data_IF_284432657056
#
_entry.id   IF_284432657056
#
_cell.length_a   1.000
_cell.length_b   1.000
_cell.length_c   1.000
_cell.angle_alpha   90.00
_cell.angle_beta   90.00
_cell.angle_gamma   90.00
#
_symmetry.space_group_name_H-M   'P 1'
#
loop_
_entity.id
_entity.type
_entity.pdbx_description
1 polymer ?
#
# COMPACT_ATOMS: atom_id res chain seq x y z
N UNK A 1 16.92 8.58 -11.47
CA UNK A 1 16.52 8.95 -10.26
C UNK A 1 16.35 8.16 -9.15
N UNK A 2 17.47 8.47 -8.50
CA UNK A 2 18.03 7.19 -7.42
C UNK A 2 16.53 7.92 -5.99
N UNK A 3 16.00 6.61 -5.96
CA UNK A 3 14.96 6.15 -4.81
C UNK A 3 13.55 5.74 -5.32
N UNK A 4 13.04 6.43 -6.40
CA UNK A 4 11.48 5.76 -6.63
C UNK A 4 10.70 6.05 -5.83
N UNK A 5 10.43 6.59 -5.01
CA UNK A 5 9.75 5.88 -4.02
C UNK A 5 8.28 7.17 -3.54
N UNK A 6 7.43 6.32 -3.43
CA UNK A 6 5.99 7.16 -3.80
C UNK A 6 5.61 7.35 -2.07
N UNK A 7 5.68 8.66 -1.38
CA UNK A 7 5.37 8.61 -0.16
C UNK A 7 4.15 9.85 0.17
N UNK A 8 3.03 8.69 0.57
CA UNK A 8 1.72 9.95 1.10
C UNK A 8 1.10 9.38 1.95
N UNK A 9 0.14 10.26 3.29
CA UNK A 9 -0.63 10.13 3.69
C UNK A 9 -1.34 9.06 3.89
N UNK A 10 -1.34 8.60 5.10
CA UNK A 10 -2.26 7.58 5.34
C UNK A 10 -4.39 8.04 4.84
N UNK A 11 -4.28 9.38 5.22
CA UNK A 11 -5.46 9.94 4.94
C UNK A 11 -6.18 9.69 3.55
N UNK A 12 -4.94 10.40 2.50
CA UNK A 12 -4.89 10.76 1.08
C UNK A 12 -4.86 9.27 1.24
N UNK A 13 -4.09 8.00 1.15
CA UNK A 13 -4.35 6.71 0.97
C UNK A 13 -5.62 6.22 1.13
N UNK A 14 -6.27 6.56 1.73
CA UNK A 14 -7.81 5.96 1.88
C UNK A 14 -8.62 6.55 1.81
N UNK A 15 -8.57 8.19 1.43
CA UNK A 15 -9.28 8.98 0.90
C UNK A 15 -10.28 8.47 -0.82
N UNK A 16 -11.56 8.74 -0.91
CA UNK A 16 -12.22 7.82 -2.01
C UNK A 16 -12.12 9.10 -3.38
N UNK A 17 -11.62 8.19 -4.51
CA UNK A 17 -11.59 8.85 -5.82
C UNK A 17 -11.39 7.80 -7.20
N UNK A 18 -11.83 8.43 -7.86
CA UNK A 18 -11.74 7.25 -8.98
C UNK A 18 -10.51 7.91 -10.18
N UNK A 19 -9.74 7.05 -11.09
CA UNK A 19 -8.72 7.14 -11.89
C UNK A 19 -9.05 6.14 -12.74
N UNK A 20 -8.18 6.02 -13.45
CA UNK A 20 -7.91 5.25 -14.66
C UNK A 20 -6.39 4.57 -14.13
N UNK A 21 -5.93 3.68 -14.60
CA UNK A 21 -4.13 3.19 -14.54
C UNK A 21 -3.02 4.10 -14.89
N UNK A 22 -3.39 4.78 -16.35
CA UNK A 22 -2.66 6.20 -16.80
C UNK A 22 -2.37 7.09 -15.83
N UNK A 23 -3.89 7.50 -15.44
CA UNK A 23 -4.15 8.64 -14.54
C UNK A 23 -3.45 8.48 -13.39
N UNK A 24 -3.43 7.17 -12.39
CA UNK A 24 -2.93 7.30 -11.57
C UNK A 24 -1.22 6.65 -11.70
N UNK A 25 -0.89 6.51 -12.74
CA UNK A 25 0.74 6.09 -12.51
C UNK A 25 1.23 7.26 -13.40
N UNK A 26 0.93 8.50 -13.70
CA UNK A 26 1.46 9.65 -13.88
C UNK A 26 1.21 10.89 -12.50
N UNK A 27 0.36 10.58 -11.79
CA UNK A 27 0.34 11.12 -10.59
C UNK A 27 1.27 10.54 -9.68
N UNK A 28 1.45 9.18 -9.85
CA UNK A 28 2.40 8.40 -8.83
C UNK A 28 4.17 8.77 -9.04
N UNK A 29 4.10 8.81 -10.33
CA UNK A 29 5.32 9.51 -11.07
C UNK A 29 5.85 11.37 -10.45
N UNK A 30 4.71 11.73 -10.67
CA UNK A 30 5.03 12.83 -9.87
C UNK A 30 5.36 12.97 -8.41
N UNK A 31 4.59 12.01 -7.50
CA UNK A 31 4.48 12.01 -6.19
C UNK A 31 6.20 11.70 -5.54
N UNK A 32 6.56 10.39 -7.00
CA UNK A 32 7.83 9.76 -6.55
C UNK A 32 9.22 10.84 -6.28
N UNK A 33 8.69 12.08 -6.81
CA UNK A 33 9.48 13.23 -7.22
C UNK A 33 9.62 14.42 -5.48
N UNK A 34 8.93 14.22 -5.02
CA UNK A 34 8.35 14.73 -3.79
C UNK A 34 9.73 14.19 -2.55
N UNK A 35 10.24 15.03 -1.77
CA UNK A 35 11.07 15.02 -0.93
C UNK A 35 9.49 15.28 0.58
N UNK A 36 9.27 14.02 0.57
CA UNK A 36 7.86 14.55 1.75
C UNK A 36 8.33 14.84 3.20
N UNK A 37 10.08 14.78 3.31
CA UNK A 37 10.42 14.74 5.43
C UNK A 37 10.07 16.11 5.91
N UNK A 38 10.27 16.51 6.84
CA UNK A 38 9.97 17.72 7.55
C UNK A 38 11.14 18.99 7.22
N UNK A 39 12.27 18.06 7.14
CA UNK A 39 13.32 19.16 6.20
C UNK A 39 13.56 19.49 5.21
N UNK A 40 12.76 18.75 4.52
CA UNK A 40 12.78 19.45 2.85
C UNK A 40 12.47 20.26 2.60
N UNK A 41 13.00 20.94 1.35
CA UNK A 41 12.88 22.16 0.76
C UNK A 41 11.02 22.48 0.79
N UNK A 42 10.42 23.54 1.15
CA UNK A 42 9.51 23.69 0.92
C UNK A 42 8.70 23.53 -0.19
N UNK A 43 7.68 22.92 -0.21
CA UNK A 43 6.70 22.73 -1.52
C UNK A 43 5.16 23.86 -1.66
N UNK A 44 5.24 24.14 -2.38
CA UNK A 44 3.97 25.79 -2.64
C UNK A 44 3.34 25.26 -4.04
N UNK A 45 2.15 25.66 -3.66
CA UNK A 45 1.19 25.67 -5.21
C UNK A 45 1.35 26.46 -6.56
N UNK A 46 3.07 27.13 -6.11
CA UNK A 46 3.54 27.84 -7.74
C UNK A 46 4.24 26.46 -8.13
N UNK A 47 5.07 25.36 -6.79
CA UNK A 47 5.59 24.60 -7.62
C UNK A 47 5.45 23.47 -8.30
N UNK A 48 6.19 23.23 -9.58
CA UNK A 48 6.25 22.69 -10.63
C UNK A 48 7.00 21.08 -11.34
N UNK A 49 6.03 20.26 -11.55
CA UNK A 49 6.48 18.78 -11.21
C UNK A 49 6.57 18.30 -12.64
N UNK A 50 7.58 17.99 -13.22
CA UNK A 50 7.86 17.66 -14.86
C UNK A 50 8.28 16.80 -14.92
N UNK A 51 7.56 15.92 -15.78
CA UNK A 51 8.48 14.13 -16.29
C UNK A 51 8.43 13.97 -17.69
N UNK A 52 9.49 13.84 -18.27
CA UNK A 52 9.07 13.73 -20.01
C UNK A 52 8.40 12.09 -19.99
N UNK A 53 7.65 11.85 -21.12
CA UNK A 53 7.23 10.85 -21.55
C UNK A 53 7.98 9.83 -21.76
N UNK A 54 9.40 9.60 -22.06
CA UNK A 54 10.07 8.92 -22.08
C UNK A 54 10.73 8.44 -20.94
N UNK A 55 10.49 8.76 -19.83
CA UNK A 55 10.74 8.31 -18.00
C UNK A 55 9.48 7.77 -17.81
N UNK A 56 8.33 8.45 -17.77
CA UNK A 56 7.14 7.34 -17.69
C UNK A 56 7.22 5.93 -18.35
N UNK A 57 7.18 6.09 -19.71
CA UNK A 57 7.76 4.90 -20.63
C UNK A 57 8.34 4.25 -20.31
N UNK A 58 9.22 4.36 -19.93
CA UNK A 58 10.58 3.28 -19.12
C UNK A 58 9.97 2.51 -18.04
N UNK A 59 8.84 2.95 -17.28
CA UNK A 59 8.86 2.29 -15.88
C UNK A 59 7.11 1.48 -16.25
N UNK A 60 6.25 2.02 -16.93
CA UNK A 60 4.95 1.75 -17.29
C UNK A 60 4.69 1.25 -18.39
N UNK A 61 5.95 1.22 -19.44
CA UNK A 61 5.16 0.89 -20.68
C UNK A 61 6.13 -0.19 -21.27
N UNK A 62 5.52 -1.39 -21.95
CA UNK A 62 6.52 -2.74 -22.71
C UNK A 62 6.92 -1.85 -23.97
N UNK A 63 8.44 -2.38 -24.76
CA UNK A 63 8.28 -2.58 -25.99
C UNK A 63 7.08 -2.13 -26.90
N UNK A 64 6.32 -2.92 -27.16
CA UNK A 64 4.55 -3.24 -27.62
C UNK A 64 4.04 -1.92 -27.75
N UNK A 65 3.80 -1.65 -26.56
CA UNK A 65 2.74 -0.23 -25.87
C UNK A 65 3.83 1.09 -25.85
N UNK A 66 5.31 1.03 -25.82
CA UNK A 66 5.66 2.35 -25.83
C UNK A 66 5.25 3.46 -26.55
N UNK A 67 4.97 3.05 -27.97
CA UNK A 67 4.26 3.76 -29.28
C UNK A 67 3.14 4.50 -29.10
N UNK A 68 2.58 4.12 -27.98
CA UNK A 68 1.27 4.88 -27.69
C UNK A 68 1.29 5.70 -26.60
N UNK A 69 2.56 5.89 -25.61
CA UNK A 69 2.87 6.62 -24.31
C UNK A 69 2.57 8.03 -24.65
N UNK A 70 2.63 8.52 -25.91
CA UNK A 70 2.76 9.90 -25.80
C UNK A 70 1.17 10.53 -25.52
N UNK A 71 0.52 9.43 -26.69
CA UNK A 71 -1.03 9.97 -26.84
C UNK A 71 -2.08 9.67 -25.49
N UNK A 72 -1.33 8.10 -24.51
CA UNK A 72 -2.12 7.90 -23.40
C UNK A 72 -1.86 8.52 -22.20
N UNK A 73 -0.70 9.36 -22.10
CA UNK A 73 0.07 10.53 -20.98
C UNK A 73 -1.06 11.59 -20.68
N UNK A 74 -0.75 12.39 -22.39
CA UNK A 74 -1.52 13.20 -23.21
C UNK A 74 -2.96 13.18 -22.17
N UNK A 75 -3.60 11.97 -22.54
CA UNK A 75 -5.24 11.86 -22.20
C UNK A 75 -5.08 11.89 -20.70
N UNK A 76 -4.01 10.92 -19.94
CA UNK A 76 -4.34 10.77 -18.80
C UNK A 76 -4.06 12.28 -17.90
N UNK A 77 -3.16 13.19 -18.58
CA UNK A 77 -2.81 14.46 -17.98
C UNK A 77 -4.15 15.39 -17.60
N UNK A 78 -5.16 15.12 -19.08
CA UNK A 78 -6.24 15.75 -19.09
C UNK A 78 -7.14 15.42 -18.32
N UNK A 79 -7.56 14.11 -18.18
CA UNK A 79 -8.40 13.38 -17.56
C UNK A 79 -7.92 13.60 -15.59
N UNK A 80 -6.62 13.76 -15.54
CA UNK A 80 -5.85 14.47 -14.00
C UNK A 80 -6.25 15.33 -13.25
N UNK A 81 -6.52 16.71 -14.27
CA UNK A 81 -6.88 18.05 -13.76
C UNK A 81 -8.35 17.79 -13.41
N UNK A 82 -9.10 16.67 -13.98
CA UNK A 82 -10.70 16.70 -13.90
C UNK A 82 -10.78 15.95 -12.22
N UNK A 83 -9.53 15.30 -11.83
CA UNK A 83 -9.48 14.34 -10.47
C UNK A 83 -10.11 14.99 -8.76
N UNK A 84 -10.86 14.85 -8.79
CA UNK A 84 -11.28 15.20 -7.43
C UNK A 84 -10.93 14.01 -6.59
N UNK A 85 -10.50 14.74 -5.30
CA UNK A 85 -10.45 13.29 -3.72
C UNK A 85 -11.74 13.90 -2.90
N UNK A 86 -12.03 13.17 -1.63
CA UNK A 86 -13.04 12.99 -0.72
C UNK A 86 -12.15 12.34 -0.13
N UNK A 87 -11.13 13.37 1.18
CA UNK A 87 -10.69 13.14 2.35
C UNK A 87 -11.39 13.47 3.14
N UNK A 88 -11.71 12.22 4.35
CA UNK A 88 -12.19 12.42 5.71
C UNK A 88 -11.76 12.71 6.39
N UNK A 89 -11.73 13.66 7.41
CA UNK A 89 -11.64 15.13 8.37
C UNK A 89 -12.33 14.68 9.57
N UNK A 90 -11.75 14.95 11.16
CA UNK A 90 -12.36 14.83 11.86
C UNK A 90 -13.51 15.68 11.95
N UNK A 91 -14.58 15.30 13.49
CA UNK A 91 -15.82 15.71 13.07
C UNK A 91 -16.55 15.18 12.12
N UNK A 92 -16.68 14.30 11.35
CA UNK A 92 -17.27 13.89 10.30
C UNK A 92 -17.46 15.14 9.23
N UNK A 93 -16.33 16.09 9.23
CA UNK A 93 -16.00 16.35 7.68
C UNK A 93 -15.44 15.85 6.72
N UNK A 94 -15.64 16.40 5.81
CA UNK A 94 -15.36 15.93 4.03
C UNK A 94 -14.22 17.15 3.07
N UNK A 95 -13.31 17.02 3.33
CA UNK A 95 -12.70 17.75 2.30
C UNK A 95 -12.77 17.25 0.93
N UNK A 96 -13.35 17.74 0.07
CA UNK A 96 -13.75 18.09 -1.51
C UNK A 96 -12.11 18.74 -2.19
N UNK A 97 -11.38 18.46 -2.81
CA UNK A 97 -10.57 19.32 -3.65
C UNK A 97 -10.02 18.49 -4.57
N UNK A 98 -8.97 18.93 -5.43
CA UNK A 98 -8.55 18.66 -6.87
C UNK A 98 -7.54 17.82 -6.61
N UNK A 99 -6.46 16.74 -7.04
CA UNK A 99 -5.41 16.49 -6.79
C UNK A 99 -4.48 17.37 -7.81
N UNK A 100 -4.28 18.24 -8.58
CA UNK A 100 -3.77 18.61 -9.39
C UNK A 100 -4.30 20.01 -9.97
N UNK A 101 -3.97 21.25 -9.67
CA UNK A 101 -4.67 22.72 -9.72
C UNK A 101 -4.12 23.50 -10.65
N UNK A 102 -2.99 22.53 -12.13
CA UNK A 102 -2.82 22.80 -12.93
C UNK A 102 -1.79 21.51 -13.62
N UNK A 103 -2.44 21.80 -15.40
CA UNK A 103 -1.24 20.52 -16.06
C UNK A 103 -0.97 21.58 -17.58
N UNK A 104 0.27 21.46 -17.60
CA UNK A 104 0.91 21.85 -19.14
C UNK A 104 1.48 20.82 -19.88
N UNK A 105 1.12 20.20 -20.83
CA UNK A 105 1.17 19.39 -22.09
C UNK A 105 2.12 19.88 -23.12
N UNK A 106 3.43 19.46 -22.82
CA UNK A 106 4.24 20.06 -24.44
C UNK A 106 4.63 19.31 -25.40
N UNK A 107 4.19 19.32 -25.90
CA UNK A 107 4.26 17.99 -27.44
C UNK A 107 5.42 17.89 -27.67
N UNK A 108 6.35 19.70 -28.23
CA UNK A 108 7.67 19.80 -28.66
C UNK A 108 8.71 19.08 -27.41
N UNK A 109 8.40 19.12 -26.31
CA UNK A 109 9.52 18.58 -25.71
C UNK A 109 8.86 17.37 -25.22
N UNK A 110 8.12 16.92 -25.40
CA UNK A 110 7.42 15.08 -25.02
C UNK A 110 7.23 15.11 -23.84
N UNK A 111 7.00 16.61 -22.87
CA UNK A 111 6.98 16.57 -21.26
C UNK A 111 5.43 17.40 -20.83
N UNK A 112 5.29 16.54 -19.51
CA UNK A 112 3.81 17.09 -18.66
C UNK A 112 4.57 17.52 -17.51
N UNK A 113 4.00 18.53 -17.57
CA UNK A 113 4.15 19.55 -16.16
C UNK A 113 3.07 19.63 -14.83
N UNK A 114 2.75 18.85 -14.19
CA UNK A 114 1.65 18.93 -12.98
C UNK A 114 2.28 20.04 -12.15
N UNK A 115 1.16 20.58 -11.41
CA UNK A 115 1.20 21.28 -10.17
C UNK A 115 0.23 20.98 -9.31
N UNK A 116 0.14 20.45 -8.14
CA UNK A 116 -0.69 20.07 -7.11
C UNK A 116 -1.25 20.94 -7.08
N UNK A 117 -2.89 20.84 -6.77
CA UNK A 117 -3.61 21.46 -5.24
C UNK A 117 -2.83 21.81 -4.12
N UNK A 118 -2.85 22.91 -3.72
CA UNK A 118 -2.98 23.61 -2.48
C UNK A 118 -3.08 22.77 -1.03
N UNK A 119 -4.59 22.62 -1.22
CA UNK A 119 -5.35 21.74 -0.31
C UNK A 119 -5.20 20.73 -0.25
N UNK A 120 -4.34 19.12 -1.12
CA UNK A 120 -3.40 18.21 -1.38
C UNK A 120 -1.78 18.16 -1.08
N UNK A 121 -1.20 19.34 -0.66
CA UNK A 121 0.12 19.20 -0.19
C UNK A 121 0.63 18.76 1.09
N UNK A 122 -0.29 19.32 2.18
CA UNK A 122 0.01 18.09 3.08
C UNK A 122 -0.36 17.32 3.36
N UNK A 123 -0.46 16.04 2.54
CA UNK A 123 -0.53 15.01 2.48
C UNK A 123 0.08 14.11 1.71
N UNK A 124 0.65 14.95 1.67
CA UNK A 124 1.95 14.41 0.01
C UNK A 124 3.86 15.23 0.58
N UNK A 125 3.37 16.12 1.89
CA UNK A 125 4.83 16.68 1.74
C UNK A 125 4.63 16.74 3.68
N UNK A 126 5.81 16.99 4.28
CA UNK A 126 6.10 17.26 5.47
C UNK A 126 5.68 16.12 6.36
N UNK A 127 5.46 15.07 6.10
CA UNK A 127 4.94 14.08 6.60
C UNK A 127 5.87 13.08 7.85
N UNK A 128 5.32 13.19 8.91
CA UNK A 128 6.11 12.58 10.08
C UNK A 128 5.58 11.05 10.53
N UNK A 129 4.49 10.96 10.85
CA UNK A 129 3.84 9.71 11.11
C UNK A 129 2.51 9.88 10.04
N UNK A 130 1.98 8.41 10.36
CA UNK A 130 0.43 8.00 9.36
C UNK A 130 0.90 7.89 7.81
N UNK A 131 2.21 7.63 7.24
CA UNK A 131 2.10 7.91 5.82
C UNK A 131 2.61 6.50 5.40
N UNK A 132 1.85 5.92 4.39
CA UNK A 132 2.61 5.06 3.47
C UNK A 132 3.23 5.17 2.69
N UNK A 133 4.51 4.54 2.67
CA UNK A 133 5.76 4.19 1.24
C UNK A 133 5.79 3.58 0.64
N UNK A 134 6.55 3.26 -0.51
CA UNK A 134 6.13 2.19 -1.11
C UNK A 134 7.64 3.03 -2.56
N UNK A 135 7.97 1.72 -3.58
CA UNK A 135 8.72 2.26 -4.43
C UNK A 135 8.08 2.24 -5.53
N UNK A 136 8.00 3.13 -6.26
CA UNK A 136 7.40 3.09 -7.82
C UNK A 136 7.02 1.77 -8.93
N UNK A 137 8.56 1.06 -8.57
CA UNK A 137 8.58 0.01 -9.20
C UNK A 137 7.71 -1.46 -9.12
N UNK A 138 7.28 -1.17 -7.38
CA UNK A 138 6.02 -2.42 -7.52
C UNK A 138 4.69 -1.79 -7.78
N UNK A 139 4.61 -0.48 -8.37
CA UNK A 139 3.20 0.09 -8.98
C UNK A 139 3.43 -0.54 -10.40
N UNK A 140 4.77 -0.33 -11.06
CA UNK A 140 4.56 -0.81 -12.07
C UNK A 140 4.56 -2.34 -12.57
N UNK A 141 4.31 -3.44 -12.04
CA UNK A 141 4.32 -5.06 -12.27
C UNK A 141 2.10 -4.88 -11.85
N UNK A 142 1.61 -3.53 -11.95
CA UNK A 142 0.19 -3.50 -11.50
C UNK A 142 0.12 -2.91 -12.84
N UNK A 143 -0.88 -3.63 -13.51
CA UNK A 143 -1.95 -3.14 -14.69
C UNK A 143 -3.10 -2.79 -14.65
N UNK A 144 -3.71 -3.25 -13.78
CA UNK A 144 -5.36 -2.98 -13.10
C UNK A 144 -5.32 -2.27 -12.08
N UNK A 145 -5.95 -0.70 -12.36
CA UNK A 145 -5.95 0.19 -11.27
C UNK A 145 -6.77 -0.34 -10.49
N UNK A 146 -7.54 -1.36 -9.63
CA UNK A 146 -8.09 -2.25 -8.84
C UNK A 146 -6.91 -2.81 -7.87
N UNK A 147 -5.69 -3.59 -8.72
CA UNK A 147 -4.64 -3.83 -8.09
C UNK A 147 -4.11 -2.88 -7.68
N UNK A 148 -3.36 -1.89 -8.30
CA UNK A 148 -2.60 -0.61 -7.46
C UNK A 148 -3.54 0.37 -6.28
N UNK A 149 -4.94 0.27 -6.36
CA UNK A 149 -5.41 0.31 -5.54
C UNK A 149 -5.63 -0.61 -4.20
N UNK A 150 -5.86 -1.70 -4.56
CA UNK A 150 -5.27 -2.55 -3.19
C UNK A 150 -4.02 -2.78 -2.74
N UNK A 151 -3.25 -2.37 -3.64
CA UNK A 151 -1.89 -2.66 -3.27
C UNK A 151 -1.87 -1.37 -2.18
N UNK A 152 -1.86 -0.45 -2.13
CA UNK A 152 -1.42 0.79 -1.74
C UNK A 152 -2.37 0.74 -0.42
N UNK A 153 -3.44 0.11 -0.27
CA UNK A 153 -4.02 -0.02 0.82
C UNK A 153 -3.49 -0.96 1.91
N UNK A 154 -2.83 -1.85 1.19
CA UNK A 154 -2.10 -3.22 2.32
C UNK A 154 -0.90 -2.62 2.50
N UNK A 155 -0.17 -1.68 1.84
CA UNK A 155 0.74 -0.98 2.20
C UNK A 155 0.77 0.01 3.26
N UNK A 156 -0.56 0.75 3.47
CA UNK A 156 -0.91 1.30 4.78
C UNK A 156 -1.29 0.62 5.51
N UNK A 157 -1.73 -0.57 5.53
CA UNK A 157 -2.78 -1.43 6.90
C UNK A 157 -1.41 -2.01 7.44
N UNK A 158 -0.40 -2.61 6.30
CA UNK A 158 0.67 -3.44 7.07
C UNK A 158 1.57 -2.15 8.06
N UNK A 159 1.55 -0.92 7.16
CA UNK A 159 2.38 0.17 7.96
C UNK A 159 1.65 0.79 9.34
N UNK A 160 0.74 0.36 9.12
CA UNK A 160 0.02 0.37 10.80
C UNK A 160 -0.24 -0.93 11.39
N UNK A 161 0.68 -1.56 11.24
CA UNK A 161 0.90 -2.87 12.13
C UNK A 161 -0.79 -3.57 11.80
N UNK A 162 -1.45 -3.84 10.63
CA UNK A 162 -2.29 -4.11 10.45
C UNK A 162 -2.40 -5.56 9.21
N UNK A 163 -2.35 -7.26 9.80
CA UNK A 163 -2.23 -7.97 8.54
C UNK A 163 -3.67 -8.61 8.43
N UNK A 164 -5.02 -8.02 8.82
CA UNK A 164 -6.38 -8.47 8.74
C UNK A 164 -7.05 -7.48 8.56
N UNK A 165 -7.66 -7.34 8.04
CA UNK A 165 -8.90 -6.20 7.68
C UNK A 165 -10.41 -6.74 6.90
N UNK A 166 -11.28 -6.66 7.87
CA UNK A 166 -13.04 -6.88 8.14
C UNK A 166 -13.34 -5.73 7.69
N UNK A 167 -14.36 -5.46 6.66
CA UNK A 167 -15.00 -4.42 6.36
C UNK A 167 -16.61 -4.29 6.15
N UNK A 168 -17.39 -3.85 5.72
CA UNK A 168 -18.32 -4.21 5.20
C UNK A 168 -18.26 -3.96 3.36
N UNK A 169 -19.12 -4.74 2.54
CA UNK A 169 -18.58 -4.54 0.94
C UNK A 169 -19.08 -2.96 -0.03
N UNK A 170 -19.59 -1.78 1.41
CA UNK A 170 -19.40 -0.67 0.69
C UNK A 170 -18.75 -0.11 1.17
N UNK A 171 -17.77 0.26 2.29
CA UNK A 171 -16.82 0.28 2.64
C UNK A 171 -15.59 0.19 2.10
N UNK A 172 -15.52 -1.13 1.70
CA UNK A 172 -14.61 -1.37 0.30
C UNK A 172 -14.71 -1.24 -0.57
N UNK A 173 -16.30 -0.91 -1.68
CA UNK A 173 -16.53 -0.09 -2.47
C UNK A 173 -15.86 1.84 -2.51
N UNK A 174 -16.13 2.39 -1.30
CA UNK A 174 -15.84 3.63 -0.82
C UNK A 174 -14.34 3.46 -1.33
N UNK A 175 -13.34 2.72 -0.18
CA UNK A 175 -11.94 2.72 -0.30
C UNK A 175 -11.04 2.38 -1.70
N UNK A 176 -12.08 1.89 -2.29
CA UNK A 176 -11.74 0.98 -3.64
C UNK A 176 -12.07 2.06 -5.09
N UNK A 177 -12.53 3.04 -4.46
CA UNK A 177 -12.82 4.47 -5.41
C UNK A 177 -13.86 3.57 -6.32
N UNK A 178 -14.81 2.94 -5.97
CA UNK A 178 -15.77 2.35 -7.28
C UNK A 178 -17.50 2.16 -6.07
N UNK A 179 -17.44 3.18 -6.08
CA UNK A 179 -18.79 3.51 -4.86
C UNK A 179 -19.84 3.81 -6.07
N UNK A 180 -21.07 2.41 -6.13
CA UNK A 180 -22.18 3.18 -6.79
C UNK A 180 -21.65 1.95 -8.07
N UNK A 181 -20.49 1.13 -8.02
CA UNK A 181 -20.21 0.22 -9.53
C UNK A 181 -20.44 -0.81 -8.68
N UNK A 182 -20.38 -2.29 -9.55
CA UNK A 182 -20.39 -3.71 -9.10
C UNK A 182 -21.42 -3.86 -8.33
N UNK A 183 -22.16 -3.56 -8.72
CA UNK A 183 -23.69 -3.30 -7.84
C UNK A 183 -23.93 -5.25 -7.61
N UNK A 184 -23.99 -6.15 -8.57
CA UNK A 184 -23.83 -7.69 -8.18
C UNK A 184 -22.72 -8.31 -7.71
N UNK A 185 -22.53 -8.87 -6.93
CA UNK A 185 -21.53 -9.18 -5.79
C UNK A 185 -20.36 -10.20 -6.66
N UNK A 186 -21.28 -10.83 -7.78
CA UNK A 186 -20.46 -11.52 -8.85
C UNK A 186 -19.24 -10.74 -9.38
N UNK A 187 -19.73 -9.90 -9.85
CA UNK A 187 -18.94 -8.74 -10.89
C UNK A 187 -18.16 -7.72 -9.96
N UNK A 188 -18.23 -7.79 -8.82
CA UNK A 188 -17.64 -6.81 -7.85
C UNK A 188 -15.93 -7.88 -7.62
N UNK A 189 -16.90 -9.19 -6.84
CA UNK A 189 -15.83 -10.45 -6.92
C UNK A 189 -14.86 -10.68 -8.29
N UNK A 190 -15.01 -10.81 -9.29
CA UNK A 190 -14.80 -11.26 -10.98
C UNK A 190 -13.95 -10.09 -10.43
N UNK A 191 -14.37 -9.13 -11.39
CA UNK A 191 -13.45 -7.41 -11.41
C UNK A 191 -12.92 -7.30 -11.31
N UNK A 192 -13.13 -7.06 -9.80
CA UNK A 192 -12.48 -5.98 -8.87
C UNK A 192 -11.66 -7.31 -7.48
N UNK A 193 -12.51 -7.66 -7.08
CA UNK A 193 -11.23 -8.46 -5.94
C UNK A 193 -10.63 -9.40 -6.41
N UNK A 194 -11.21 -10.18 -6.64
CA UNK A 194 -10.38 -11.45 -7.59
C UNK A 194 -9.44 -11.10 -8.05
N UNK A 195 -9.46 -10.17 -9.68
CA UNK A 195 -8.66 -9.54 -10.14
C UNK A 195 -7.46 -8.93 -9.26
N UNK A 196 -7.81 -8.28 -8.76
CA UNK A 196 -6.88 -7.73 -7.56
C UNK A 196 -5.64 -7.61 -7.38
N UNK A 197 -6.36 -9.12 -5.99
CA UNK A 197 -5.85 -10.38 -5.64
C UNK A 197 -4.68 -11.32 -6.01
N UNK A 198 -5.20 -11.38 -7.44
CA UNK A 198 -4.56 -12.44 -8.46
C UNK A 198 -3.24 -11.77 -8.59
N UNK A 199 -3.27 -10.72 -9.20
CA UNK A 199 -1.94 -9.59 -9.65
C UNK A 199 -1.53 -8.98 -8.42
N UNK A 200 -1.98 -8.27 -7.33
CA UNK A 200 -0.81 -8.68 -6.22
C UNK A 200 -0.05 -9.60 -5.97
N UNK A 201 -0.90 -10.76 -5.92
CA UNK A 201 0.05 -12.23 -5.47
C UNK A 201 0.87 -12.32 -6.77
N UNK A 202 1.14 -12.27 -7.85
CA UNK A 202 1.62 -12.42 -8.30
C UNK A 202 2.73 -11.86 -8.14
N UNK A 203 2.62 -10.38 -8.49
CA UNK A 203 3.10 -9.36 -9.32
C UNK A 203 4.21 -8.42 -7.88
N UNK A 204 3.59 -8.84 -6.84
CA UNK A 204 4.45 -7.86 -5.75
C UNK A 204 4.87 -8.60 -4.75
N UNK A 205 5.70 -8.49 -3.46
CA UNK A 205 6.31 -8.91 -2.48
C UNK A 205 4.90 -9.61 -1.36
N UNK A 206 3.76 -8.94 -1.65
CA UNK A 206 2.50 -9.48 -0.52
C UNK A 206 1.45 -10.49 -1.02
N UNK A 207 1.24 -11.38 -0.37
CA UNK A 207 0.26 -12.40 -0.36
C UNK A 207 -1.33 -11.81 0.58
N UNK A 208 -2.32 -12.07 0.18
CA UNK A 208 -3.12 -11.97 0.18
C UNK A 208 -4.33 -12.83 0.07
N UNK A 209 -5.29 -12.88 0.78
CA UNK A 209 -6.44 -13.94 0.55
C UNK A 209 -7.60 -13.36 1.27
N UNK A 210 -8.78 -13.79 0.61
CA UNK A 210 -10.15 -12.81 1.04
C UNK A 210 -10.99 -13.99 1.53
N UNK A 211 -11.55 -13.80 2.81
CA UNK A 211 -12.53 -14.20 3.09
C UNK A 211 -14.14 -13.85 3.10
N UNK A 212 -15.03 -14.48 3.05
CA UNK A 212 -16.33 -13.87 2.45
C UNK A 212 -17.63 -13.91 3.63
N UNK A 213 -18.24 -12.88 4.08
CA UNK A 213 -18.94 -13.15 5.34
C UNK A 213 -20.36 -13.13 4.42
N UNK A 214 -21.51 -14.27 4.89
CA UNK A 214 -23.14 -13.89 4.40
C UNK A 214 -23.80 -13.03 5.47
N UNK A 215 -24.61 -12.65 4.56
CA UNK A 215 -25.90 -11.71 5.30
C UNK A 215 -26.28 -12.87 6.24
N UNK A 216 -26.97 -12.08 7.69
CA UNK A 216 -27.41 -12.67 8.55
C UNK A 216 -28.77 -12.94 8.33
N UNK A 217 -29.30 -12.44 7.65
CA UNK A 217 -30.48 -12.18 6.85
C UNK A 217 -30.66 -12.29 5.22
N UNK A 218 -31.43 -13.07 4.43
CA UNK A 218 -31.34 -12.72 2.81
C UNK A 218 -30.00 -13.86 2.40
N UNK A 219 -30.33 -13.77 0.84
CA UNK A 219 -29.41 -14.08 0.04
C UNK A 219 -28.08 -13.05 -0.23
N UNK A 220 -27.15 -13.88 0.24
CA UNK A 220 -25.38 -12.77 -0.45
C UNK A 220 -24.56 -12.76 0.66
N UNK A 221 -23.53 -11.71 0.23
CA UNK A 221 -22.71 -11.11 1.33
C UNK A 221 -22.41 -9.41 1.59
N UNK A 222 -22.33 -9.24 2.91
CA UNK A 222 -22.42 -8.21 3.51
C UNK A 222 -20.75 -7.67 3.90
N UNK A 223 -20.01 -8.75 4.17
CA UNK A 223 -18.39 -8.41 4.79
C UNK A 223 -17.36 -9.08 4.09
N UNK A 224 -16.60 -8.70 3.81
CA UNK A 224 -15.16 -9.33 3.54
C UNK A 224 -14.36 -9.24 4.74
N UNK A 225 -13.38 -9.90 4.87
CA UNK A 225 -12.00 -9.70 5.11
C UNK A 225 -10.74 -10.13 4.27
N UNK A 226 -10.05 -8.98 4.50
CA UNK A 226 -8.94 -9.49 3.99
C UNK A 226 -7.65 -9.80 4.57
N UNK A 227 -6.96 -10.80 4.72
CA UNK A 227 -5.63 -11.55 5.31
C UNK A 227 -4.39 -11.09 4.42
N UNK A 228 -3.78 -10.38 4.83
CA UNK A 228 -2.52 -9.86 4.07
C UNK A 228 -0.72 -10.19 5.34
N UNK A 229 0.28 -10.37 4.28
CA UNK A 229 1.54 -10.18 5.02
C UNK A 229 2.78 -10.44 3.60
N UNK A 230 3.94 -9.86 3.80
CA UNK A 230 4.97 -10.30 2.80
C UNK A 230 5.14 -11.48 2.72
N UNK A 231 5.32 -11.55 1.57
CA UNK A 231 5.88 -13.27 1.27
C UNK A 231 6.58 -13.80 1.99
N UNK A 232 7.60 -12.91 2.24
CA UNK A 232 9.03 -13.42 3.40
C UNK A 232 8.42 -13.94 4.61
N UNK A 233 7.28 -13.65 5.25
CA UNK A 233 6.41 -14.58 6.11
C UNK A 233 5.69 -16.05 5.57
N UNK A 234 5.78 -16.51 5.03
CA UNK A 234 5.01 -17.48 4.18
C UNK A 234 5.15 -18.39 5.10
N UNK A 235 5.93 -18.53 5.36
CA UNK A 235 7.19 -19.70 6.52
C UNK A 235 6.60 -19.48 7.98
N UNK A 236 5.95 -18.43 8.20
CA UNK A 236 5.39 -18.11 9.79
C UNK A 236 3.78 -18.46 9.60
N UNK A 237 3.22 -18.34 8.61
CA UNK A 237 1.80 -18.44 8.22
C UNK A 237 1.24 -19.64 8.14
N UNK A 238 -0.05 -19.50 8.74
CA UNK A 238 -0.63 -20.40 8.42
C UNK A 238 -1.43 -20.86 7.16
N UNK A 239 -1.87 -21.73 7.03
CA UNK A 239 -3.05 -22.09 5.69
C UNK A 239 -3.93 -20.90 5.71
N UNK A 240 -4.60 -20.64 6.79
CA UNK A 240 -5.50 -19.37 6.55
C UNK A 240 -4.61 -18.08 6.48
N UNK A 241 -3.86 -18.01 5.89
CA UNK A 241 -3.22 -16.95 5.62
C UNK A 241 -2.29 -15.53 6.95
N UNK A 242 -2.88 -15.97 7.86
CA UNK A 242 -2.31 -15.28 9.15
C UNK A 242 -1.47 -15.94 9.67
N UNK A 243 -0.39 -15.16 10.99
CA UNK A 243 0.71 -15.24 11.78
C UNK A 243 0.30 -16.42 12.26
N UNK A 244 1.24 -17.58 12.46
CA UNK A 244 0.92 -19.10 13.35
C UNK A 244 1.33 -18.75 14.54
N UNK A 245 0.58 -18.78 15.81
CA UNK A 245 0.92 -18.61 17.22
C UNK A 245 2.30 -20.14 17.59
N UNK A 246 1.75 -20.99 16.97
CA UNK A 246 2.98 -22.18 17.26
C UNK A 246 3.78 -21.62 16.34
N UNK A 247 4.05 -21.62 15.18
CA UNK A 247 5.44 -21.17 14.65
C UNK A 247 5.81 -20.14 15.35
N UNK A 248 5.61 -18.82 15.52
CA UNK A 248 6.04 -17.78 16.40
C UNK A 248 6.53 -18.48 17.46
N UNK A 249 6.07 -19.37 18.72
CA UNK A 249 6.63 -20.10 19.90
C UNK A 249 7.63 -20.80 19.30
N UNK A 250 7.45 -21.65 18.38
CA UNK A 250 9.48 -21.96 18.33
C UNK A 250 10.06 -21.46 17.70
N UNK A 251 9.67 -19.86 17.35
CA UNK A 251 10.79 -18.85 17.18
C UNK A 251 11.26 -18.42 18.30
N UNK A 252 10.34 -17.79 19.26
CA UNK A 252 10.72 -17.76 20.87
C UNK A 252 11.52 -18.29 21.96
N UNK A 253 11.25 -19.86 21.56
CA UNK A 253 11.81 -20.94 21.98
C UNK A 253 13.17 -20.78 21.82
N UNK A 254 13.99 -20.54 20.47
CA UNK A 254 15.14 -20.37 20.20
C UNK A 254 16.40 -19.80 21.13
N UNK A 255 17.16 -20.24 21.73
CA UNK A 255 18.41 -19.89 22.03
C UNK A 255 18.87 -18.68 21.14
N UNK A 256 18.78 -18.75 19.93
CA UNK A 256 19.73 -17.51 19.34
C UNK A 256 19.11 -17.02 19.38
N UNK A 257 17.41 -17.00 18.80
CA UNK A 257 16.72 -15.60 19.00
C UNK A 257 16.92 -14.88 20.05
N UNK A 258 16.40 -15.84 21.30
CA UNK A 258 16.45 -14.86 23.03
C UNK A 258 17.52 -14.00 22.72
N UNK A 259 19.08 -14.61 22.23
CA UNK A 259 20.51 -13.86 22.47
C UNK A 259 20.38 -12.48 21.83
N UNK A 260 19.91 -13.19 20.53
CA UNK A 260 20.06 -11.98 19.15
C UNK A 260 18.86 -10.66 19.62
N UNK A 261 18.02 -10.94 20.73
CA UNK A 261 16.83 -9.85 20.82
C UNK A 261 16.36 -9.79 22.12
N UNK A 262 16.84 -10.03 22.94
CA UNK A 262 16.88 -9.76 24.63
C UNK A 262 17.32 -8.72 24.90
N UNK A 263 17.58 -7.13 24.38
CA UNK A 263 17.57 -6.46 24.45
C UNK A 263 16.89 -5.38 23.69
N UNK A 264 15.55 -6.11 22.62
CA UNK A 264 14.75 -5.21 21.80
C UNK A 264 14.25 -3.98 22.72
N UNK A 265 14.02 -2.59 21.79
CA UNK A 265 13.47 -1.98 22.60
C UNK A 265 12.22 -1.76 23.47
N UNK A 266 11.05 -2.27 22.62
CA UNK A 266 9.98 -2.80 22.57
C UNK A 266 9.79 -3.93 23.90
N UNK A 267 10.59 -4.21 24.50
CA UNK A 267 10.40 -5.28 25.83
C UNK A 267 10.43 -4.72 26.79
N UNK A 268 9.56 -4.85 28.03
CA UNK A 268 9.68 -4.48 29.70
C UNK A 268 10.83 -4.35 29.85
N UNK A 269 11.23 -4.41 31.68
CA UNK A 269 12.39 -4.92 32.39
C UNK A 269 11.73 -6.25 32.64
N UNK A 270 10.94 -6.61 33.12
CA UNK A 270 10.58 -8.27 33.55
C UNK A 270 11.30 -8.81 32.01
N UNK A 271 10.68 -9.05 30.72
CA UNK A 271 10.79 -8.96 29.31
C UNK A 271 12.20 -9.14 28.83
N UNK A 272 13.05 -8.47 29.77
CA UNK A 272 14.65 -8.68 29.78
C UNK A 272 15.11 -8.90 30.71
N UNK A 273 14.31 -9.19 32.03
CA UNK A 273 15.05 -9.80 32.76
C UNK A 273 14.66 -11.84 32.86
N UNK A 274 13.72 -12.02 32.49
CA UNK A 274 12.65 -13.44 32.60
C UNK A 274 12.74 -13.79 31.74
N UNK A 275 12.96 -15.05 31.49
CA UNK A 275 12.82 -16.08 29.94
C UNK A 275 11.03 -16.19 29.68
N UNK A 276 10.48 -16.40 31.01
CA UNK A 276 9.27 -16.49 30.46
C UNK A 276 8.09 -15.09 29.82
N UNK A 277 8.78 -13.90 30.65
CA UNK A 277 8.38 -12.84 30.63
C UNK A 277 9.12 -12.35 28.93
N UNK A 278 9.88 -12.62 28.63
CA UNK A 278 10.59 -12.51 27.19
C UNK A 278 9.58 -13.27 26.23
N UNK A 279 9.71 -14.40 26.70
CA UNK A 279 8.90 -15.13 25.39
C UNK A 279 7.64 -14.69 25.10
N UNK A 280 6.31 -14.31 26.22
CA UNK A 280 4.92 -13.68 26.32
C UNK A 280 5.06 -12.58 25.52
N UNK A 281 5.90 -11.82 25.61
CA UNK A 281 6.09 -10.23 25.11
C UNK A 281 6.47 -10.52 23.93
N UNK A 282 7.92 -11.35 23.19
CA UNK A 282 7.82 -11.22 22.30
C UNK A 282 7.18 -12.15 20.85
N UNK A 283 5.86 -12.56 21.45
CA UNK A 283 5.33 -13.24 20.98
C UNK A 283 4.43 -12.13 20.05
N UNK A 284 3.62 -11.38 21.13
CA UNK A 284 2.70 -10.36 20.65
C UNK A 284 3.49 -9.44 20.00
N UNK A 285 4.95 -9.05 20.25
CA UNK A 285 5.89 -8.16 19.40
C UNK A 285 5.78 -8.54 18.20
N UNK A 286 6.22 -9.99 17.57
CA UNK A 286 6.40 -10.63 16.51
C UNK A 286 5.02 -10.44 15.93
N UNK A 287 4.13 -10.72 16.52
CA UNK A 287 2.57 -10.75 15.85
C UNK A 287 1.86 -9.44 15.49
N UNK A 288 2.38 -8.45 16.31
CA UNK A 288 2.44 -6.98 16.16
C UNK A 288 3.29 -6.78 14.15
N UNK A 289 4.64 -6.96 14.97
CA UNK A 289 6.10 -6.13 13.87
C UNK A 289 6.42 -7.12 13.18
N UNK A 290 5.73 -8.40 12.78
CA UNK A 290 7.13 -9.59 12.57
C UNK A 290 8.33 -9.35 10.87
N UNK A 291 8.38 -7.58 10.83
CA UNK A 291 9.11 -7.35 9.31
C UNK A 291 10.58 -6.40 10.27
N UNK A 292 9.83 -6.07 11.91
CA UNK A 292 11.29 -5.51 12.34
C UNK A 292 12.52 -6.39 12.51
N UNK A 293 11.61 -7.39 12.41
CA UNK A 293 13.04 -8.93 13.01
C UNK A 293 13.71 -9.39 12.42
N UNK A 294 13.64 -8.55 10.80
CA UNK A 294 14.28 -9.33 9.22
C UNK A 294 15.56 -8.11 9.39
N UNK A 295 16.37 -8.96 9.98
CA UNK A 295 17.76 -8.35 9.97
C UNK A 295 18.45 -8.81 8.30
N UNK A 296 19.45 -7.59 7.67
CA UNK A 296 19.89 -8.32 6.35
C UNK A 296 20.52 -9.60 6.20
N UNK A 297 19.91 -10.42 5.79
CA UNK A 297 20.09 -11.95 5.23
C UNK A 297 20.10 -12.69 6.69
N UNK A 298 19.22 -12.27 7.55
CA UNK A 298 18.53 -13.03 8.72
C UNK A 298 17.36 -12.86 8.89
N UNK A 299 16.04 -13.59 8.07
CA UNK A 299 14.73 -13.02 9.12
C UNK A 299 14.47 -14.55 9.84
N UNK A 300 13.09 -14.36 10.27
CA UNK A 300 12.40 -14.89 11.74
C UNK A 300 12.60 -16.51 11.83
N UNK A 301 12.31 -16.89 10.01
CA UNK A 301 12.24 -18.12 9.37
C UNK A 301 13.83 -19.15 9.39
N UNK A 302 14.78 -18.03 10.02
CA UNK A 302 15.88 -18.99 10.28
C UNK A 302 15.92 -19.33 11.90
N UNK A 303 15.09 -18.83 12.73
CA UNK A 303 15.20 -19.37 13.79
C UNK A 303 14.35 -20.82 14.26
N UNK A 304 13.63 -20.96 12.87
CA UNK A 304 12.82 -22.09 13.05
C UNK A 304 14.11 -23.48 13.06
N UNK A 305 12.78 -24.85 14.14
CA UNK A 305 13.59 -25.65 14.26
C UNK A 305 14.38 -26.27 12.68
N UNK A 306 15.07 -26.80 12.23
CA UNK A 306 15.53 -27.30 11.55
C UNK A 306 15.09 -28.79 11.19
N UNK A 307 14.31 -29.09 10.19
CA UNK A 307 13.18 -29.98 9.91
C UNK A 307 14.25 -30.90 10.12
N UNK A 308 13.84 -32.52 10.43
CA UNK A 308 15.23 -33.61 9.98
C UNK A 308 14.58 -34.28 9.52
N UNK A 309 15.00 -34.27 7.94
CA UNK A 309 14.44 -35.35 7.49
C UNK A 309 15.23 -36.45 7.17
#
# INVERSE_FOLDING_TARGET
MENNLVVQSNELVLAAYTMTTKEKQLLLTCISRIDSRPDAPNITKQTKFTVTVEEVAKIFYNDSTKKNAFRDLEQASNRLFDREVLIALEDNKTLRTRFVSGVLYDPNGEQITITFAEDVLPYLTQLKANFTKYRLMEVSELSSIHSIRLYELIVCWVGQYQYTKAMNLDDFRYVMGIKGKYKQFGQLRERVIDTAIDEVNESTNYKVTVEYHKKSRGKGYERLTLKFHRKTLDKLTSEDGTLSKATIQSIVDNLQFMNDYNNHPSLSYDGKMQTDAFKREMINIIQREPESFNKPNKGLESYLPKIKH
#
